data_IF_949900894276
#
_entry.id   IF_949900894276
#
_cell.length_a   1.000
_cell.length_b   1.000
_cell.length_c   1.000
_cell.angle_alpha   90.00
_cell.angle_beta   90.00
_cell.angle_gamma   90.00
#
_symmetry.space_group_name_H-M   'P 1'
#
loop_
_entity.id
_entity.type
_entity.pdbx_description
1 polymer ?
#
# COMPACT_ATOMS: atom_id res chain seq x y z
N UNK A 1 11.97 -16.65 -20.47
CA UNK A 1 12.21 -16.34 -19.53
C UNK A 1 11.18 -15.36 -19.04
N UNK A 2 11.27 -14.27 -19.08
CA UNK A 2 10.77 -12.96 -18.45
C UNK A 2 8.72 -13.22 -18.17
N UNK A 3 8.19 -14.08 -19.34
CA UNK A 3 6.57 -15.06 -19.21
C UNK A 3 6.64 -15.65 -17.98
N UNK A 4 7.67 -16.65 -17.85
CA UNK A 4 7.63 -17.73 -16.76
C UNK A 4 7.48 -17.45 -15.37
N UNK A 5 8.46 -16.40 -15.42
CA UNK A 5 8.72 -15.13 -13.62
C UNK A 5 7.31 -14.81 -13.13
N UNK A 6 6.83 -13.79 -14.43
CA UNK A 6 5.48 -13.29 -14.09
C UNK A 6 4.11 -14.16 -13.28
N UNK A 7 4.03 -15.12 -14.35
CA UNK A 7 3.34 -16.37 -13.97
C UNK A 7 4.08 -17.12 -12.74
N UNK A 8 4.57 -17.19 -12.37
CA UNK A 8 5.12 -18.07 -11.51
C UNK A 8 4.80 -17.15 -9.79
N UNK A 9 4.98 -15.21 -9.83
CA UNK A 9 4.80 -14.93 -9.26
C UNK A 9 3.11 -14.74 -8.52
N UNK A 10 2.51 -14.64 -9.88
CA UNK A 10 1.05 -15.09 -9.71
C UNK A 10 0.29 -15.59 -9.13
N UNK A 11 1.14 -17.02 -9.66
CA UNK A 11 0.77 -18.73 -8.85
C UNK A 11 0.72 -18.44 -7.32
N UNK A 12 2.04 -17.62 -7.05
CA UNK A 12 3.17 -17.65 -5.87
C UNK A 12 1.37 -16.77 -4.96
N UNK A 13 0.90 -15.39 -5.57
CA UNK A 13 0.35 -14.53 -4.86
C UNK A 13 -1.08 -15.26 -5.10
N UNK A 14 -1.57 -15.62 -5.94
CA UNK A 14 -2.74 -16.03 -6.07
C UNK A 14 -3.81 -17.62 -5.59
N UNK A 15 -2.56 -18.50 -5.64
CA UNK A 15 -2.69 -19.67 -5.46
C UNK A 15 -2.06 -20.54 -4.63
N UNK A 16 -0.96 -20.51 -4.35
CA UNK A 16 0.11 -20.67 -3.21
C UNK A 16 -0.11 -20.27 -1.82
N UNK A 17 0.16 -19.10 -1.38
CA UNK A 17 0.51 -17.86 -0.72
C UNK A 17 -0.75 -16.96 -0.12
N UNK A 18 -2.02 -17.87 -0.99
CA UNK A 18 -3.30 -16.71 -0.39
C UNK A 18 -3.77 -17.08 0.71
N UNK A 19 -3.41 -16.35 1.88
CA UNK A 19 -4.60 -16.12 2.95
C UNK A 19 -5.50 -16.41 2.16
N UNK A 20 -6.86 -16.97 2.79
CA UNK A 20 -7.99 -17.30 2.29
C UNK A 20 -9.22 -15.95 2.39
N UNK A 21 -8.69 -15.40 3.90
CA UNK A 21 -8.97 -14.28 4.28
C UNK A 21 -8.08 -13.42 5.42
N UNK A 22 -7.95 -12.32 5.56
CA UNK A 22 -7.23 -11.55 6.55
C UNK A 22 -6.65 -11.82 7.91
N UNK A 23 -8.02 -13.22 8.69
CA UNK A 23 -7.78 -14.16 9.70
C UNK A 23 -6.93 -14.83 9.52
N UNK A 24 -6.68 -15.54 8.07
CA UNK A 24 -5.68 -16.87 7.90
C UNK A 24 -4.50 -16.46 7.98
N UNK A 25 -4.15 -15.44 7.43
CA UNK A 25 -3.05 -14.43 7.71
C UNK A 25 -2.37 -14.49 8.75
N UNK A 26 -2.63 -14.35 10.18
CA UNK A 26 -2.42 -14.22 10.97
C UNK A 26 -2.18 -15.46 11.77
N UNK A 27 -3.54 -16.09 11.72
CA UNK A 27 -3.41 -17.47 12.04
C UNK A 27 -2.25 -17.95 11.42
N UNK A 28 -1.77 -18.30 10.05
CA UNK A 28 -0.41 -18.75 9.23
C UNK A 28 0.59 -18.36 10.25
N UNK A 29 0.80 -17.00 10.11
CA UNK A 29 2.13 -16.46 10.79
C UNK A 29 2.28 -16.40 12.38
N UNK A 30 1.19 -16.63 12.97
CA UNK A 30 1.32 -17.65 14.49
C UNK A 30 1.56 -18.61 14.16
N UNK A 31 1.37 -19.78 13.43
CA UNK A 31 1.84 -21.16 13.13
C UNK A 31 2.91 -21.44 12.93
N UNK A 32 3.67 -20.24 12.50
CA UNK A 32 5.23 -20.31 11.61
C UNK A 32 5.98 -20.02 13.19
N UNK A 33 5.59 -19.03 13.12
CA UNK A 33 6.20 -17.65 14.92
C UNK A 33 5.71 -17.49 15.85
N UNK A 34 5.37 -18.57 16.45
CA UNK A 34 4.31 -18.89 17.90
C UNK A 34 4.95 -17.65 19.08
N UNK A 35 4.11 -17.00 19.61
CA UNK A 35 4.45 -15.98 20.19
C UNK A 35 5.90 -16.17 21.73
N UNK A 36 5.96 -17.22 21.54
CA UNK A 36 7.26 -17.73 22.33
C UNK A 36 8.22 -18.19 22.03
N UNK A 37 8.38 -18.08 20.60
CA UNK A 37 9.49 -18.41 20.02
C UNK A 37 10.51 -17.78 20.32
N UNK A 38 11.88 -18.11 20.37
CA UNK A 38 13.34 -17.86 20.52
C UNK A 38 14.30 -17.41 19.32
N UNK A 39 14.73 -16.13 19.60
CA UNK A 39 16.00 -16.55 18.00
C UNK A 39 17.35 -16.94 18.97
N UNK A 40 18.13 -17.30 18.00
CA UNK A 40 19.94 -18.34 18.11
C UNK A 40 19.90 -17.01 19.16
N UNK A 41 20.12 -16.08 19.10
CA UNK A 41 20.50 -14.89 19.93
C UNK A 41 19.90 -15.18 21.81
N UNK A 42 18.82 -15.73 21.76
CA UNK A 42 18.27 -15.99 23.47
C UNK A 42 17.10 -14.80 23.39
N UNK A 43 17.01 -13.90 22.22
CA UNK A 43 15.87 -13.42 22.74
C UNK A 43 14.56 -13.87 21.97
N UNK A 44 13.34 -12.71 22.59
CA UNK A 44 12.55 -13.35 21.73
C UNK A 44 12.18 -13.12 20.45
N UNK A 45 11.45 -13.42 19.44
CA UNK A 45 11.20 -12.69 18.09
C UNK A 45 10.58 -11.95 17.64
N UNK A 46 9.96 -11.95 18.68
CA UNK A 46 8.65 -10.81 18.93
C UNK A 46 8.84 -9.57 19.66
N UNK A 47 10.02 -9.07 19.03
CA UNK A 47 10.80 -7.78 20.12
C UNK A 47 10.78 -6.33 19.75
N UNK A 48 11.37 -5.86 20.05
CA UNK A 48 11.60 -4.26 19.79
C UNK A 48 10.53 -3.97 18.21
N UNK A 49 11.26 -4.19 17.40
CA UNK A 49 9.99 -3.21 16.09
C UNK A 49 9.31 -4.33 15.44
N UNK A 50 9.19 -5.37 15.87
CA UNK A 50 8.45 -7.19 15.60
C UNK A 50 7.25 -6.90 16.92
N UNK A 51 5.93 -6.27 16.52
CA UNK A 51 4.73 -6.61 17.31
C UNK A 51 4.46 -7.97 17.20
N UNK A 52 3.99 -8.84 17.92
CA UNK A 52 3.30 -10.16 18.24
C UNK A 52 1.77 -9.85 17.82
N UNK A 53 1.09 -10.36 16.87
CA UNK A 53 -0.27 -9.96 16.64
C UNK A 53 -0.74 -11.22 17.29
N UNK A 54 -2.14 -10.25 17.31
CA UNK A 54 -3.28 -11.11 18.17
C UNK A 54 -4.50 -11.19 16.75
N UNK A 55 -5.20 -12.32 17.31
CA UNK A 55 -6.65 -12.76 16.23
C UNK A 55 -7.29 -12.16 16.49
N UNK A 56 -8.15 -11.52 15.42
CA UNK A 56 -9.68 -10.92 15.62
C UNK A 56 -10.85 -11.77 15.48
N UNK A 57 -11.50 -11.69 16.70
CA UNK A 57 -12.60 -12.52 16.36
C UNK A 57 -13.61 -11.78 15.34
N UNK A 58 -14.24 -11.70 14.66
CA UNK A 58 -15.46 -11.47 14.14
C UNK A 58 -16.52 -10.95 15.00
N UNK A 59 -17.18 -9.68 15.06
CA UNK A 59 -18.34 -9.45 15.95
C UNK A 59 -18.97 -8.67 15.60
N UNK A 60 -20.33 -8.88 15.20
CA UNK A 60 -21.20 -8.09 14.15
C UNK A 60 -21.78 -6.45 14.82
N UNK A 61 -21.57 -6.77 16.48
CA UNK A 61 -21.98 -5.20 16.94
C UNK A 61 -20.81 -4.40 17.05
N UNK A 62 -19.74 -4.56 16.89
CA UNK A 62 -18.63 -4.31 16.45
C UNK A 62 -18.46 -3.24 15.38
N UNK A 63 -18.51 -1.79 15.17
CA UNK A 63 -19.22 -1.02 13.72
C UNK A 63 -17.90 -1.27 13.37
N UNK A 64 -16.89 -1.45 13.76
CA UNK A 64 -15.74 -1.53 12.28
C UNK A 64 -15.34 -2.87 11.35
N UNK A 65 -15.44 -3.58 12.30
CA UNK A 65 -16.47 -5.15 11.28
C UNK A 65 -17.06 -5.04 10.61
N UNK A 66 -18.54 -4.84 10.64
CA UNK A 66 -19.25 -4.18 9.77
C UNK A 66 -18.90 -3.66 8.83
N UNK A 67 -18.61 -2.38 9.01
CA UNK A 67 -18.29 -1.54 8.25
C UNK A 67 -16.93 -1.67 6.95
N UNK A 68 -16.04 -2.56 7.34
CA UNK A 68 -15.20 -3.33 6.46
C UNK A 68 -15.77 -4.09 5.44
N UNK A 69 -17.29 -5.41 6.07
CA UNK A 69 -17.87 -5.87 4.82
C UNK A 69 -18.25 -4.93 3.99
N UNK A 70 -19.49 -4.10 4.72
CA UNK A 70 -20.26 -3.11 3.83
C UNK A 70 -19.26 -2.41 2.82
N UNK A 71 -18.09 -2.31 2.99
CA UNK A 71 -17.31 -1.66 1.85
C UNK A 71 -17.23 -2.57 1.37
N UNK A 72 -15.96 -4.02 1.51
CA UNK A 72 -15.75 -4.43 0.54
C UNK A 72 -17.12 -5.48 -0.08
N UNK A 73 -18.41 -5.41 0.23
CA UNK A 73 -19.15 -6.09 -0.39
C UNK A 73 -19.57 -4.85 -1.66
N UNK A 74 -19.78 -4.26 -1.02
CA UNK A 74 -20.37 -2.93 -2.08
C UNK A 74 -19.05 -2.54 -3.24
N UNK A 75 -17.96 -2.85 -3.27
CA UNK A 75 -17.06 -2.79 -4.18
C UNK A 75 -17.24 -3.82 -4.96
N UNK A 76 -17.61 -5.28 -4.06
CA UNK A 76 -17.42 -6.18 -5.26
C UNK A 76 -18.52 -6.85 -6.06
N UNK A 77 -20.06 -5.85 -5.51
CA UNK A 77 -21.11 -5.78 -6.41
C UNK A 77 -20.60 -4.43 -7.69
N UNK A 78 -20.33 -3.57 -7.13
CA UNK A 78 -19.55 -2.88 -8.42
C UNK A 78 -18.93 -3.55 -9.31
N UNK A 79 -17.76 -4.16 -8.87
CA UNK A 79 -16.86 -4.56 -9.64
C UNK A 79 -17.51 -5.76 -10.87
N UNK A 80 -18.45 -6.90 -10.44
CA UNK A 80 -19.71 -7.88 -11.18
C UNK A 80 -21.10 -6.83 -11.72
N UNK A 81 -20.81 -5.59 -11.87
CA UNK A 81 -22.10 -4.97 -12.11
C UNK A 81 -23.25 -5.14 -11.01
N UNK A 82 -23.63 -5.78 -9.75
CA UNK A 82 -24.20 -5.71 -9.22
C UNK A 82 -24.89 -4.96 -8.49
N UNK A 83 -26.45 -4.52 -8.20
CA UNK A 83 -26.61 -3.75 -7.26
C UNK A 83 -26.07 -3.73 -5.77
N UNK A 84 -25.31 -2.56 -5.55
CA UNK A 84 -25.14 -2.42 -3.98
C UNK A 84 -26.19 -2.28 -3.29
N UNK A 85 -26.02 -2.51 -1.91
CA UNK A 85 -27.15 -1.98 -0.57
C UNK A 85 -26.08 -1.17 0.21
N UNK A 86 -26.58 -0.26 0.46
CA UNK A 86 -26.19 0.36 1.84
C UNK A 86 -27.08 0.20 3.21
N UNK A 87 -27.94 -0.82 3.02
CA UNK A 87 -28.60 -1.02 4.27
C UNK A 87 -27.73 -2.18 5.21
N UNK A 88 -27.34 -1.29 6.24
CA UNK A 88 -26.40 -1.81 7.29
C UNK A 88 -27.10 -3.27 8.04
N UNK A 89 -28.58 -2.55 7.98
CA UNK A 89 -29.40 -3.86 9.14
C UNK A 89 -29.25 -5.38 8.37
N UNK A 90 -30.09 -4.97 7.09
CA UNK A 90 -29.93 -6.20 5.67
C UNK A 90 -28.48 -6.90 5.94
N UNK A 91 -27.54 -6.05 5.50
CA UNK A 91 -26.03 -6.93 5.48
C UNK A 91 -25.51 -7.46 6.87
N UNK A 92 -26.10 -6.86 7.59
CA UNK A 92 -25.68 -7.68 9.47
C UNK A 92 -26.36 -9.03 9.27
N UNK A 93 -27.72 -8.93 8.71
CA UNK A 93 -28.50 -10.23 8.91
C UNK A 93 -28.08 -11.37 7.84
N UNK A 94 -27.59 -11.10 7.16
CA UNK A 94 -26.54 -12.19 6.15
C UNK A 94 -25.48 -12.52 6.67
N UNK A 95 -24.60 -12.07 6.86
CA UNK A 95 -23.32 -11.62 7.20
C UNK A 95 -23.64 -13.25 8.39
N UNK A 96 -24.59 -13.36 9.66
CA UNK A 96 -25.07 -14.30 10.34
C UNK A 96 -25.41 -15.37 9.97
N UNK A 97 -25.56 -15.60 8.68
CA UNK A 97 -26.06 -17.07 7.93
C UNK A 97 -24.73 -16.91 7.38
N UNK A 98 -23.57 -16.85 7.29
CA UNK A 98 -22.47 -17.16 6.30
C UNK A 98 -21.61 -18.02 7.27
N UNK A 99 -20.91 -19.00 7.04
CA UNK A 99 -20.76 -20.33 7.49
C UNK A 99 -19.29 -20.36 6.93
N UNK A 100 -18.69 -20.02 8.12
CA UNK A 100 -17.00 -19.18 7.96
C UNK A 100 -16.20 -20.86 7.92
N UNK A 101 -15.35 -21.46 6.89
CA UNK A 101 -15.21 -22.58 7.23
C UNK A 101 -13.14 -22.63 8.22
N UNK A 102 -13.46 -23.54 9.02
CA UNK A 102 -12.11 -23.51 9.75
C UNK A 102 -11.16 -23.29 9.02
N UNK A 103 -9.93 -22.51 9.63
CA UNK A 103 -8.29 -22.63 8.84
C UNK A 103 -7.66 -23.58 9.27
N UNK A 104 -7.35 -24.45 8.36
CA UNK A 104 -6.26 -25.57 8.16
C UNK A 104 -5.02 -25.13 7.51
N UNK A 105 -4.11 -24.92 8.73
CA UNK A 105 -2.41 -24.74 8.08
C UNK A 105 -2.00 -25.47 7.49
N UNK A 106 -1.17 -24.94 6.64
CA UNK A 106 -0.03 -25.92 5.49
C UNK A 106 1.08 -25.34 5.97
N UNK A 107 1.95 -26.65 6.38
CA UNK A 107 2.79 -26.12 6.77
C UNK A 107 3.85 -25.76 5.37
N UNK A 108 4.95 -25.06 5.49
CA UNK A 108 5.87 -24.61 5.05
C UNK A 108 7.37 -25.07 5.15
N UNK A 109 7.87 -25.54 4.33
CA UNK A 109 9.33 -25.66 4.60
C UNK A 109 9.69 -24.43 4.29
N UNK A 110 10.16 -23.95 5.60
CA UNK A 110 10.62 -22.67 5.20
C UNK A 110 11.83 -22.60 5.36
N UNK A 111 12.39 -22.66 4.02
CA UNK A 111 14.01 -21.70 3.80
C UNK A 111 13.09 -20.06 3.27
N UNK A 112 13.92 -19.51 4.25
CA UNK A 112 14.18 -17.85 3.86
C UNK A 112 14.12 -17.34 5.75
N UNK A 113 15.04 -17.67 6.60
CA UNK A 113 15.30 -16.63 7.27
C UNK A 113 16.68 -16.97 7.37
N UNK A 114 17.25 -15.59 6.49
CA UNK A 114 18.61 -14.52 6.49
C UNK A 114 18.21 -14.38 5.10
N UNK A 115 18.34 -12.66 5.15
CA UNK A 115 18.86 -11.64 3.84
C UNK A 115 20.38 -11.86 4.04
N UNK A 116 20.75 -12.29 2.67
CA UNK A 116 21.98 -12.56 2.25
C UNK A 116 22.02 -14.23 2.38
N UNK A 117 22.15 -14.99 1.89
CA UNK A 117 22.88 -15.96 0.85
C UNK A 117 22.01 -17.51 0.83
N UNK A 118 21.47 -17.06 -0.64
CA UNK A 118 21.02 -18.36 -1.62
C UNK A 118 21.95 -19.29 -2.21
N UNK A 119 22.61 -19.57 -2.16
CA UNK A 119 23.67 -21.18 -2.42
C UNK A 119 22.53 -22.35 -2.42
N UNK A 120 21.58 -22.36 -3.01
CA UNK A 120 20.78 -24.00 -3.03
C UNK A 120 21.33 -24.69 -4.04
N UNK A 121 22.27 -26.13 -4.27
CA UNK A 121 22.57 -26.93 -4.78
C UNK A 121 21.88 -27.08 -6.13
N UNK A 122 22.48 -27.16 -7.41
CA UNK A 122 21.25 -27.61 -8.32
C UNK A 122 20.64 -28.21 -9.03
N UNK A 123 20.74 -29.11 -8.04
CA UNK A 123 19.94 -30.41 -8.09
C UNK A 123 18.53 -30.82 -7.44
N UNK A 124 18.32 -29.85 -6.58
CA UNK A 124 17.05 -29.22 -5.76
C UNK A 124 16.49 -28.05 -6.61
N UNK A 125 16.65 -27.69 -7.05
CA UNK A 125 16.24 -27.05 -8.58
C UNK A 125 15.32 -27.19 -9.68
N UNK A 126 15.46 -28.90 -10.08
CA UNK A 126 14.81 -29.29 -11.01
C UNK A 126 13.72 -29.62 -10.53
N UNK A 127 13.79 -30.65 -9.43
CA UNK A 127 12.86 -31.02 -9.03
C UNK A 127 11.53 -30.42 -8.36
N UNK A 128 11.61 -29.19 -8.26
CA UNK A 128 10.55 -27.77 -7.49
C UNK A 128 10.16 -27.57 -9.42
N UNK A 129 11.18 -27.31 -10.07
CA UNK A 129 10.75 -27.46 -11.46
C UNK A 129 9.76 -27.58 -12.00
N UNK A 130 9.85 -29.39 -11.80
CA UNK A 130 8.78 -29.82 -12.52
C UNK A 130 7.41 -30.49 -12.15
N UNK A 131 7.41 -30.58 -10.59
CA UNK A 131 6.28 -30.36 -9.58
C UNK A 131 5.35 -29.33 -9.97
N UNK A 132 6.15 -28.00 -9.97
CA UNK A 132 5.42 -26.57 -10.58
C UNK A 132 5.18 -26.47 -12.13
N UNK A 133 5.42 -27.04 -12.80
CA UNK A 133 4.93 -27.08 -14.10
C UNK A 133 4.28 -28.06 -14.42
N UNK A 134 3.94 -29.50 -13.65
CA UNK A 134 2.47 -30.43 -13.68
C UNK A 134 1.28 -29.18 -13.34
N UNK A 135 1.35 -28.57 -11.56
CA UNK A 135 0.52 -28.38 -11.22
C UNK A 135 0.01 -26.82 -12.17
N UNK A 136 0.85 -26.39 -12.50
CA UNK A 136 0.17 -25.20 -13.63
C UNK A 136 -0.28 -25.59 -14.66
N UNK A 137 -0.07 -26.95 -15.25
CA UNK A 137 -1.21 -27.19 -16.42
C UNK A 137 -2.43 -28.12 -15.41
N UNK A 138 -2.27 -28.28 -15.02
CA UNK A 138 -3.59 -28.43 -13.76
C UNK A 138 -4.13 -27.35 -13.52
N UNK A 139 -3.82 -26.25 -13.59
CA UNK A 139 -4.22 -24.90 -13.09
C UNK A 139 -5.07 -24.40 -14.40
N UNK A 140 -4.72 -24.25 -15.49
CA UNK A 140 -4.94 -24.22 -16.81
C UNK A 140 -5.84 -24.75 -17.06
N UNK A 141 -5.57 -26.15 -16.46
CA UNK A 141 -7.21 -27.18 -17.42
C UNK A 141 -8.39 -26.94 -16.53
N UNK A 142 -8.32 -26.09 -15.22
CA UNK A 142 -9.40 -25.67 -14.36
C UNK A 142 -10.03 -24.34 -14.52
N UNK A 143 -9.50 -23.27 -15.54
CA UNK A 143 -9.69 -22.23 -15.91
C UNK A 143 -11.52 -22.93 -16.83
N UNK A 144 -11.95 -21.85 -16.92
CA UNK A 144 -13.27 -22.05 -17.58
C UNK A 144 -12.90 -21.65 -19.07
N UNK A 145 -13.60 -21.83 -20.21
CA UNK A 145 -13.44 -21.56 -21.96
C UNK A 145 -13.66 -20.38 -21.39
N UNK A 146 -13.27 -19.39 -22.60
CA UNK A 146 -14.13 -18.77 -23.02
C UNK A 146 -15.33 -18.22 -23.29
N UNK A 147 -15.83 -19.36 -23.82
CA UNK A 147 -17.49 -19.20 -24.42
C UNK A 147 -18.63 -19.28 -22.59
N UNK A 148 -17.98 -19.49 -21.76
CA UNK A 148 -18.33 -19.95 -21.01
C UNK A 148 -18.17 -18.90 -20.00
N UNK A 149 -17.73 -18.08 -20.36
CA UNK A 149 -17.81 -16.31 -19.24
C UNK A 149 -18.24 -15.03 -20.22
N UNK A 150 -18.93 -15.61 -21.42
CA UNK A 150 -18.84 -14.46 -22.37
C UNK A 150 -19.84 -13.13 -21.92
N UNK A 151 -20.60 -13.67 -20.88
CA UNK A 151 -21.61 -12.96 -19.79
C UNK A 151 -21.34 -12.25 -19.03
N UNK A 152 -19.69 -12.87 -18.36
CA UNK A 152 -19.42 -12.05 -17.25
C UNK A 152 -18.67 -10.70 -17.06
N UNK A 153 -19.20 -9.87 -17.25
CA UNK A 153 -18.64 -8.06 -17.54
C UNK A 153 -18.03 -7.81 -15.90
N UNK A 154 -16.71 -7.68 -16.07
CA UNK A 154 -16.14 -7.42 -14.97
C UNK A 154 -15.23 -5.80 -15.12
N UNK A 155 -15.68 -4.85 -13.99
CA UNK A 155 -15.21 -3.62 -14.15
C UNK A 155 -14.34 -3.30 -13.10
N UNK A 156 -13.06 -2.82 -13.65
CA UNK A 156 -11.92 -2.61 -13.09
C UNK A 156 -11.94 -1.55 -11.93
N UNK A 157 -11.97 -1.54 -10.78
CA UNK A 157 -12.26 -0.05 -10.06
C UNK A 157 -10.87 0.57 -10.14
N UNK A 158 -11.43 2.27 -10.55
CA UNK A 158 -10.29 3.35 -10.43
C UNK A 158 -10.31 3.85 -9.39
N UNK A 159 -9.23 3.34 -8.43
CA UNK A 159 -9.38 4.10 -7.17
C UNK A 159 -9.42 5.94 -7.08
N UNK A 160 -10.97 6.39 -6.53
CA UNK A 160 -11.34 7.51 -6.03
C UNK A 160 -11.47 8.19 -4.95
N UNK A 161 -10.28 8.83 -4.47
CA UNK A 161 -10.65 9.08 -2.98
C UNK A 161 -10.86 10.42 -2.61
N UNK A 162 -11.21 10.96 -2.82
CA UNK A 162 -12.36 12.80 -3.30
C UNK A 162 -13.69 12.43 -2.94
N UNK A 163 -14.14 11.17 -3.80
CA UNK A 163 -15.47 10.70 -3.60
C UNK A 163 -15.90 9.73 -2.74
N UNK A 164 -16.60 10.41 -1.53
CA UNK A 164 -16.90 9.72 0.10
C UNK A 164 -18.13 8.72 -0.41
N UNK A 165 -18.98 8.47 -1.58
CA UNK A 165 -19.74 7.72 -1.46
C UNK A 165 -19.58 6.17 -2.19
N UNK A 166 -18.26 6.01 -2.80
CA UNK A 166 -18.19 5.10 -3.69
C UNK A 166 -17.32 3.50 -2.62
N UNK A 167 -17.68 4.19 -1.44
CA UNK A 167 -17.04 3.33 -0.63
C UNK A 167 -15.29 2.91 -0.76
N UNK A 168 -14.48 3.31 -1.59
CA UNK A 168 -13.45 3.28 -1.84
C UNK A 168 -12.18 3.79 -0.46
N UNK A 169 -12.47 4.45 0.07
CA UNK A 169 -11.88 5.47 1.31
C UNK A 169 -12.20 4.44 2.50
N UNK A 170 -13.46 4.19 3.11
CA UNK A 170 -14.10 3.46 3.47
C UNK A 170 -13.72 2.16 3.39
N UNK A 171 -13.65 0.96 2.61
CA UNK A 171 -12.62 -0.30 2.45
C UNK A 171 -11.11 -0.04 3.09
N UNK A 172 -10.50 1.31 2.48
CA UNK A 172 -9.04 1.62 2.60
C UNK A 172 -9.42 1.40 4.66
N UNK A 173 -10.00 2.58 4.80
CA UNK A 173 -9.66 2.92 6.73
C UNK A 173 -10.26 1.38 7.27
N UNK A 174 -11.53 0.78 6.76
CA UNK A 174 -11.69 -0.16 7.84
C UNK A 174 -10.35 -0.99 7.80
N UNK A 175 -9.77 -1.54 6.53
CA UNK A 175 -8.82 -2.54 6.37
C UNK A 175 -7.68 -2.35 7.31
N UNK A 176 -7.22 -1.41 6.96
CA UNK A 176 -6.08 -0.15 8.05
C UNK A 176 -5.95 -0.66 9.34
N UNK A 177 -7.83 -0.12 9.84
CA UNK A 177 -8.10 0.14 11.14
C UNK A 177 -7.46 -1.46 11.57
N UNK A 178 -8.44 -2.51 11.03
CA UNK A 178 -8.51 -4.35 11.37
C UNK A 178 -6.86 -4.24 11.54
N UNK A 179 -6.05 -3.71 10.48
CA UNK A 179 -4.69 -4.47 10.73
C UNK A 179 -4.35 -4.02 12.11
N UNK A 180 -4.65 -2.55 12.41
CA UNK A 180 -3.28 -1.25 13.26
C UNK A 180 -4.14 -2.59 14.27
N UNK A 181 -5.53 -2.80 15.12
CA UNK A 181 -6.03 -3.66 15.73
C UNK A 181 -5.22 -4.74 16.02
N UNK A 182 -4.47 -5.91 14.65
CA UNK A 182 -4.26 -7.03 14.78
C UNK A 182 -2.72 -7.01 15.98
N UNK A 183 -2.33 -5.68 15.29
CA UNK A 183 -0.63 -5.74 16.10
C UNK A 183 -0.93 -4.16 17.06
N UNK A 184 -1.78 -3.98 17.91
CA UNK A 184 -2.13 -3.10 19.16
C UNK A 184 -1.37 -1.95 18.31
N UNK A 185 -1.54 -1.37 17.24
CA UNK A 185 -1.25 0.43 17.42
C UNK A 185 -2.23 0.65 17.07
N UNK A 186 -2.18 2.71 17.22
CA UNK A 186 -2.44 3.32 17.82
C UNK A 186 -3.45 3.51 16.60
N UNK A 187 -4.93 3.62 17.16
CA UNK A 187 -6.07 3.79 16.06
C UNK A 187 -5.93 4.89 15.48
N UNK A 188 -5.79 5.58 13.95
CA UNK A 188 -5.93 7.08 13.40
C UNK A 188 -7.15 7.06 12.89
N UNK A 189 -7.46 8.84 12.57
CA UNK A 189 -8.85 8.94 12.25
C UNK A 189 -8.87 8.57 10.57
N UNK A 190 -9.57 8.96 10.16
CA UNK A 190 -9.84 8.11 8.95
C UNK A 190 -9.09 9.26 8.06
N UNK A 191 -9.47 11.04 8.06
CA UNK A 191 -8.66 11.84 7.70
C UNK A 191 -7.17 11.60 8.07
N UNK A 192 -6.48 11.21 8.46
CA UNK A 192 -5.25 11.01 8.38
C UNK A 192 -4.94 9.69 7.86
N UNK A 193 -5.61 9.22 7.55
CA UNK A 193 -5.36 7.82 6.97
C UNK A 193 -5.90 8.24 5.45
N UNK A 194 -6.40 8.75 4.84
CA UNK A 194 -6.88 9.38 3.63
C UNK A 194 -5.60 10.43 3.42
N UNK A 195 -5.14 11.19 4.25
CA UNK A 195 -3.88 11.89 4.35
C UNK A 195 -2.75 11.10 3.65
N UNK A 196 -2.31 9.93 4.27
CA UNK A 196 -1.23 9.70 3.86
C UNK A 196 -1.26 8.57 2.99
N UNK A 197 -2.97 7.70 2.89
CA UNK A 197 -2.85 6.98 1.73
C UNK A 197 -2.88 7.65 0.14
N UNK A 198 -3.54 8.63 0.38
CA UNK A 198 -3.49 9.64 -1.38
C UNK A 198 -1.66 11.04 -0.76
N UNK A 199 -1.20 10.37 -0.47
CA UNK A 199 -0.06 11.41 -0.33
C UNK A 199 -0.13 13.02 -0.08
N UNK A 200 -1.18 13.34 0.21
CA UNK A 200 -1.72 14.89 0.00
C UNK A 200 -0.67 15.37 0.44
N UNK A 201 -0.01 16.55 -0.18
CA UNK A 201 0.88 17.65 0.71
C UNK A 201 0.06 18.78 0.98
N UNK A 202 -0.02 18.87 2.60
CA UNK A 202 -0.67 20.22 2.95
C UNK A 202 -0.38 21.70 2.48
N UNK A 203 -1.11 22.29 2.09
CA UNK A 203 -1.52 23.65 1.76
C UNK A 203 -2.28 24.84 2.11
N UNK A 204 -1.99 26.07 2.17
CA UNK A 204 -2.83 27.02 2.49
C UNK A 204 -2.50 28.37 2.13
N UNK A 205 -3.45 29.02 1.80
CA UNK A 205 -3.76 30.16 1.21
C UNK A 205 -2.44 31.01 1.64
N UNK A 206 -2.64 30.86 2.64
CA UNK A 206 -1.37 31.93 3.66
C UNK A 206 0.18 31.99 2.80
N UNK A 207 0.82 30.72 3.20
CA UNK A 207 1.91 30.24 2.46
C UNK A 207 1.98 30.63 1.13
N UNK A 208 1.12 30.34 0.21
CA UNK A 208 0.91 30.72 -1.33
C UNK A 208 0.52 32.12 -1.51
N UNK A 209 -0.10 33.01 -1.02
CA UNK A 209 0.13 34.34 -1.09
C UNK A 209 1.20 34.86 -1.00
N UNK A 210 1.96 34.68 0.41
CA UNK A 210 2.82 34.90 1.01
C UNK A 210 4.50 34.64 -0.40
N UNK A 211 4.43 32.95 -0.79
CA UNK A 211 5.59 32.99 -1.64
C UNK A 211 4.93 33.30 -3.22
N UNK A 212 3.93 33.81 -3.33
CA UNK A 212 3.59 34.44 -4.89
C UNK A 212 4.04 35.97 -4.73
N UNK A 213 3.60 36.73 -3.54
CA UNK A 213 3.93 37.99 -3.22
C UNK A 213 5.96 37.95 -3.44
N UNK A 214 6.56 36.98 -2.67
CA UNK A 214 7.89 37.15 -2.64
C UNK A 214 8.50 37.20 -4.28
N UNK A 215 7.59 36.23 -5.18
CA UNK A 215 8.29 35.83 -6.07
C UNK A 215 8.07 37.40 -7.30
N UNK A 216 6.84 38.18 -7.24
CA UNK A 216 6.40 39.27 -7.64
C UNK A 216 7.30 40.52 -7.29
N UNK A 217 8.50 40.09 -6.26
CA UNK A 217 8.84 41.13 -5.95
C UNK A 217 10.14 41.09 -6.86
N UNK A 218 11.19 39.59 -6.69
CA UNK A 218 11.70 39.14 -7.94
C UNK A 218 11.69 40.14 -9.57
N UNK A 219 10.37 39.68 -10.15
CA UNK A 219 10.24 39.99 -11.41
C UNK A 219 9.92 41.46 -11.03
N UNK A 220 9.91 42.80 -10.17
CA UNK A 220 9.94 43.66 -10.45
C UNK A 220 11.69 44.01 -10.98
N UNK A 221 12.07 43.26 -10.33
CA UNK A 221 14.26 43.70 -10.64
C UNK A 221 14.58 42.97 -11.66
N UNK A 222 13.50 41.79 -12.21
CA UNK A 222 14.18 41.51 -13.84
C UNK A 222 13.42 42.73 -15.01
N UNK A 223 12.31 43.12 -14.82
CA UNK A 223 12.01 44.18 -15.49
C UNK A 223 12.86 45.25 -15.64
N UNK A 224 13.03 45.89 -13.94
CA UNK A 224 14.08 47.42 -14.12
C UNK A 224 15.31 46.80 -14.72
N UNK A 225 16.27 45.50 -15.20
CA UNK A 225 17.12 45.49 -15.78
C UNK A 225 18.25 44.91 -14.88
N UNK A 226 18.53 44.66 -13.55
CA UNK A 226 19.04 44.05 -12.46
C UNK A 226 19.68 42.86 -13.62
N UNK A 227 20.90 43.18 -13.67
CA UNK A 227 22.47 42.35 -14.25
C UNK A 227 23.15 42.00 -12.98
N UNK A 228 23.00 42.24 -11.67
CA UNK A 228 24.01 42.06 -10.62
C UNK A 228 23.05 40.76 -9.97
N UNK A 229 24.54 39.60 -9.54
CA UNK A 229 23.33 38.10 -9.08
C UNK A 229 23.04 39.25 -7.58
N UNK A 230 23.78 39.94 -6.70
CA UNK A 230 23.39 40.60 -5.66
C UNK A 230 22.20 41.00 -5.18
N UNK A 231 21.83 41.56 -6.46
CA UNK A 231 20.20 42.19 -6.39
C UNK A 231 19.14 40.82 -5.98
N UNK A 232 19.10 39.64 -6.50
CA UNK A 232 18.40 38.82 -6.58
C UNK A 232 18.98 38.02 -5.14
N UNK A 233 17.45 38.23 -4.56
CA UNK A 233 17.39 37.11 -3.30
C UNK A 233 16.48 35.96 -3.43
N UNK A 234 16.97 34.52 -2.71
CA UNK A 234 16.13 33.27 -2.64
C UNK A 234 15.65 33.30 -1.20
N UNK A 235 14.61 32.95 -1.09
CA UNK A 235 13.61 33.05 0.24
C UNK A 235 13.57 31.61 1.00
N UNK A 236 13.50 31.29 1.99
CA UNK A 236 13.36 29.98 2.55
C UNK A 236 12.41 30.73 3.77
N UNK A 237 11.28 30.07 4.18
CA UNK A 237 9.97 30.75 5.43
C UNK A 237 9.43 29.59 5.43
N UNK A 238 9.15 29.85 7.16
CA UNK A 238 8.73 28.80 7.61
C UNK A 238 6.92 29.95 8.62
N UNK A 239 6.30 30.16 8.40
CA UNK A 239 5.12 31.13 9.00
C UNK A 239 4.93 30.23 10.36
N UNK A 240 4.88 29.21 10.37
CA UNK A 240 4.47 28.45 12.35
C UNK A 240 5.87 29.34 12.84
N UNK A 241 6.65 29.49 12.34
CA UNK A 241 8.02 30.29 13.44
C UNK A 241 8.40 31.47 12.75
N UNK A 242 6.90 32.46 12.19
CA UNK A 242 7.60 33.57 11.93
C UNK A 242 8.97 33.57 11.24
N UNK A 243 9.37 32.75 10.68
CA UNK A 243 11.12 32.83 10.12
C UNK A 243 10.76 33.46 8.69
N UNK A 244 12.10 33.75 8.23
CA UNK A 244 12.37 34.40 6.73
C UNK A 244 14.04 34.34 7.02
N UNK A 245 14.73 33.51 6.13
CA UNK A 245 15.94 33.48 5.66
C UNK A 245 15.80 33.73 3.93
N UNK A 246 16.56 35.11 3.33
CA UNK A 246 17.29 35.67 2.42
C UNK A 246 18.24 35.22 2.43
N UNK A 247 18.73 34.75 1.06
CA UNK A 247 20.10 34.40 1.03
C UNK A 247 20.37 34.93 -1.20
N UNK A 248 21.55 35.17 -1.11
CA UNK A 248 22.10 34.85 -2.30
C UNK A 248 21.81 33.93 -3.62
N UNK A 249 21.37 34.18 -4.93
CA UNK A 249 21.65 33.37 -5.81
C UNK A 249 23.24 32.74 -5.77
N UNK A 250 23.24 31.10 -6.10
CA UNK A 250 24.23 31.00 -6.23
C UNK A 250 25.19 31.50 -7.54
N UNK A 251 26.18 32.28 -7.97
CA UNK A 251 26.46 32.66 -8.98
C UNK A 251 26.31 30.58 -9.92
N UNK A 252 26.25 31.56 -11.51
CA UNK A 252 26.58 30.07 -12.52
C UNK A 252 27.24 29.08 -12.29
N UNK A 253 27.97 27.95 -12.43
CA UNK A 253 29.22 27.57 -12.91
C UNK A 253 29.32 27.96 -14.41
N UNK A 254 30.61 28.65 -14.26
CA UNK A 254 31.12 29.12 -15.72
C UNK A 254 32.43 27.91 -15.70
N UNK A 255 32.13 27.55 -17.79
CA UNK A 255 32.81 26.66 -18.30
C UNK A 255 33.80 27.35 -19.15
N UNK A 256 35.48 26.91 -19.68
CA UNK A 256 35.86 27.20 -20.66
C UNK A 256 35.87 26.54 -21.86
N UNK A 257 35.67 26.99 -22.65
CA UNK A 257 36.57 26.38 -24.26
C UNK A 257 37.15 26.52 -24.72
N UNK A 258 38.03 26.69 -25.56
CA UNK A 258 39.43 27.39 -25.81
C UNK A 258 39.34 28.59 -24.87
N UNK A 259 39.30 30.18 -25.96
CA UNK A 259 39.48 31.39 -25.02
C UNK A 259 37.86 31.81 -24.59
N UNK A 260 37.14 30.96 -24.61
CA UNK A 260 35.39 31.35 -24.64
C UNK A 260 34.89 30.80 -23.43
N UNK A 261 34.52 31.77 -22.01
CA UNK A 261 34.27 31.23 -21.14
C UNK A 261 32.52 31.36 -21.36
N UNK A 262 31.70 30.46 -21.18
CA UNK A 262 30.27 30.31 -21.15
C UNK A 262 29.42 29.70 -19.68
N UNK A 263 28.18 29.73 -19.56
CA UNK A 263 27.82 28.94 -18.66
C UNK A 263 26.35 28.10 -19.35
N UNK A 264 26.36 27.33 -18.97
CA UNK A 264 25.13 26.38 -19.28
C UNK A 264 23.77 26.67 -18.40
#
# INVERSE_FOLDING_TARGET
>A
MKKNEIVENVKRILVKHRPGNFTDCIKWLLHNFPRGRVIDNGKFFWSGNRRCPHLLKFDINNKLHLDFIIAASNLFAHMYNIPQTCDRQFIAQEVVKVQVPEFKPKDIFTADNNSNQCRVDDQQRMNVQEKNNSSIEQLLNRLPKLDEIVDIKIQPHELKTDDDTNFHMDYIVATTLLRTENYEIQITDRSQIKRIAENIIPAIVTTTAMVTSLVCLEVYKLIQGHKKIESYRNVCLNLTLPFFAFFESVPPKCQKYLDKEFTL
#
